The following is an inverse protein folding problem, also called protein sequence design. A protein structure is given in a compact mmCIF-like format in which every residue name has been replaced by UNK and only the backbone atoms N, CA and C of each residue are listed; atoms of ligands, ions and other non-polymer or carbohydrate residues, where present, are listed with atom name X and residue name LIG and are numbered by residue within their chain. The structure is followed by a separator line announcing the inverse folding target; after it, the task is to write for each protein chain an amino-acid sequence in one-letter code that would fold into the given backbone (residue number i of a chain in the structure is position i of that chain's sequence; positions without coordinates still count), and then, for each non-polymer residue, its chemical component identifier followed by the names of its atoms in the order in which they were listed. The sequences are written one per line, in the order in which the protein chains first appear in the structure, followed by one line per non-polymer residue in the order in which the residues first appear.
data_IF_620661992803
#
_entry.id   IF_620661992803
#
_cell.length_a   1.000
_cell.length_b   1.000
_cell.length_c   1.000
_cell.angle_alpha   90.00
_cell.angle_beta   90.00
_cell.angle_gamma   90.00
#
_symmetry.space_group_name_H-M   'P 1'
#
loop_
_entity.id
_entity.type
_entity.pdbx_description
1 polymer ?
#
# COMPACT_ATOMS: atom_id res chain seq x y z
N UNK A 1 11.84 -29.98 -6.95
CA UNK A 1 12.95 -29.06 -6.72
C UNK A 1 13.04 -28.16 -5.36
N UNK A 2 13.82 -27.90 -5.09
CA UNK A 2 14.25 -27.31 -3.81
C UNK A 2 15.04 -26.08 -4.10
N UNK A 3 13.88 -24.91 -3.67
CA UNK A 3 14.47 -23.42 -4.16
C UNK A 3 16.05 -23.17 -2.80
N UNK A 4 16.92 -22.53 -3.54
CA UNK A 4 17.74 -22.13 -3.04
C UNK A 4 17.81 -20.76 -1.70
N UNK A 5 18.83 -20.24 -1.34
CA UNK A 5 18.69 -19.51 -0.27
C UNK A 5 18.44 -18.38 -0.77
N UNK A 6 19.51 -18.19 -1.56
CA UNK A 6 19.70 -17.05 -2.71
C UNK A 6 18.21 -16.66 -4.00
N UNK A 7 18.07 -17.70 -3.96
CA UNK A 7 16.48 -17.61 -5.18
C UNK A 7 15.72 -17.26 -4.23
N UNK A 8 15.47 -17.64 -3.20
CA UNK A 8 14.13 -17.39 -2.64
C UNK A 8 14.60 -15.82 -1.76
N UNK A 9 15.49 -15.31 -1.43
CA UNK A 9 16.23 -13.75 -0.94
C UNK A 9 15.33 -13.29 -2.21
N UNK A 10 16.20 -13.39 -3.03
CA UNK A 10 16.04 -12.57 -4.74
C UNK A 10 14.07 -12.21 -4.88
N UNK A 11 13.42 -13.49 -4.58
CA UNK A 11 12.23 -13.07 -4.83
C UNK A 11 11.29 -12.71 -3.88
N UNK A 12 11.94 -12.77 -2.73
CA UNK A 12 11.10 -11.78 -1.22
C UNK A 12 11.56 -10.36 -1.52
N UNK A 13 12.66 -10.35 -2.14
CA UNK A 13 13.18 -8.59 -2.44
C UNK A 13 12.29 -8.16 -3.31
N UNK A 14 11.46 -8.79 -4.40
CA UNK A 14 10.69 -8.39 -5.39
C UNK A 14 9.15 -8.45 -4.82
N UNK A 15 8.67 -9.28 -4.54
CA UNK A 15 7.64 -9.95 -3.84
C UNK A 15 7.08 -8.68 -2.71
N UNK A 16 7.76 -8.33 -1.59
CA UNK A 16 7.46 -7.09 -0.79
C UNK A 16 7.25 -5.93 -1.01
N UNK A 17 8.35 -5.47 -2.33
CA UNK A 17 7.29 -4.00 -2.89
C UNK A 17 6.25 -3.96 -3.72
N UNK A 18 6.34 -5.33 -3.92
CA UNK A 18 4.48 -5.30 -5.06
C UNK A 18 3.63 -5.46 -4.26
N UNK A 19 3.90 -6.31 -2.83
CA UNK A 19 2.91 -6.64 -1.89
C UNK A 19 2.45 -4.87 -1.41
N UNK A 20 3.34 -3.78 -0.98
CA UNK A 20 3.04 -2.47 -0.69
C UNK A 20 2.11 -2.17 -1.29
N UNK A 21 2.14 -1.55 -2.49
CA UNK A 21 2.46 -0.84 -3.32
C UNK A 21 0.84 -1.54 -4.05
N UNK A 22 0.59 -2.92 -3.65
CA UNK A 22 -0.73 -3.67 -4.01
C UNK A 22 -1.77 -2.94 -3.26
N UNK A 23 -1.92 -3.10 -1.87
CA UNK A 23 -2.36 -2.51 -0.78
C UNK A 23 -2.68 -0.76 -0.64
N UNK A 24 -1.78 0.16 -1.27
CA UNK A 24 -2.46 1.49 -1.72
C UNK A 24 -3.10 1.88 -2.78
N UNK A 25 -2.46 0.84 -3.59
CA UNK A 25 -3.93 0.61 -5.09
C UNK A 25 -5.29 0.66 -4.46
N UNK A 26 -4.89 -0.70 -3.79
CA UNK A 26 -6.32 -0.90 -2.87
C UNK A 26 -7.01 0.09 -2.38
N UNK A 27 -6.37 0.47 -1.38
CA UNK A 27 -6.60 1.39 -0.78
C UNK A 27 -6.80 3.14 -2.01
N UNK A 28 -6.39 3.56 -2.39
CA UNK A 28 -6.59 4.57 -3.71
C UNK A 28 -8.09 4.34 -4.28
N UNK A 29 -8.21 2.69 -4.36
CA UNK A 29 -9.72 2.18 -5.25
C UNK A 29 -10.76 2.66 -4.58
N UNK A 30 -10.26 2.11 -3.01
CA UNK A 30 -11.27 1.96 -2.15
C UNK A 30 -12.07 3.59 -1.83
N UNK A 31 -11.11 4.88 -1.77
CA UNK A 31 -11.14 6.21 -1.12
C UNK A 31 -11.71 6.72 -2.93
N UNK A 32 -11.88 6.67 -4.01
CA UNK A 32 -12.57 7.00 -5.23
C UNK A 32 -14.30 6.26 -4.99
N UNK A 33 -14.45 4.94 -4.60
CA UNK A 33 -15.64 4.15 -4.81
C UNK A 33 -16.58 5.64 -3.48
N UNK A 34 -15.71 5.87 -2.26
CA UNK A 34 -16.26 6.46 -0.71
C UNK A 34 -16.36 7.83 -1.49
N UNK A 35 -15.79 8.76 -2.64
CA UNK A 35 -16.16 9.60 -2.80
C UNK A 35 -17.16 9.73 -3.66
N UNK A 36 -17.71 8.77 -4.72
CA UNK A 36 -18.63 8.61 -5.59
C UNK A 36 -19.89 8.46 -4.87
N UNK A 37 -19.48 7.38 -3.49
CA UNK A 37 -20.57 7.14 -3.16
C UNK A 37 -21.33 8.42 -2.02
N UNK A 38 -20.21 9.15 -1.98
CA UNK A 38 -20.46 10.81 -0.96
C UNK A 38 -21.32 11.80 -2.32
N UNK A 39 -21.06 11.72 -3.85
CA UNK A 39 -21.71 12.78 -4.06
C UNK A 39 -22.69 12.21 -4.64
N UNK A 40 -23.12 10.77 -4.39
CA UNK A 40 -24.15 10.00 -5.58
C UNK A 40 -25.41 10.67 -4.22
N UNK A 41 -24.74 10.45 -2.80
CA UNK A 41 -25.52 11.49 -1.76
C UNK A 41 -26.35 12.64 -1.91
N UNK A 42 -25.42 13.49 -2.51
CA UNK A 42 -25.31 15.11 -2.65
C UNK A 42 -26.63 15.12 -3.62
N UNK A 43 -27.38 13.93 -4.56
CA UNK A 43 -28.07 14.29 -5.30
C UNK A 43 -29.65 14.56 -5.27
N UNK A 44 -30.18 15.81 -5.86
CA UNK A 44 -31.78 15.51 -5.53
C UNK A 44 -32.86 14.68 -5.37
N UNK A 45 -33.38 14.56 -3.97
CA UNK A 45 -34.09 13.46 -3.86
C UNK A 45 -33.81 12.46 -3.09
N UNK A 46 -32.31 12.57 -3.09
CA UNK A 46 -31.74 11.58 -2.03
C UNK A 46 -31.41 11.84 -0.96
N UNK A 47 -32.37 10.96 0.08
CA UNK A 47 -32.71 11.24 1.93
C UNK A 47 -30.72 11.19 2.14
N UNK A 48 -30.40 11.92 2.70
CA UNK A 48 -28.97 11.96 3.56
C UNK A 48 -28.33 10.81 4.11
N UNK A 49 -29.30 10.18 5.10
CA UNK A 49 -29.09 8.48 5.51
C UNK A 49 -29.22 7.75 4.22
N UNK A 50 -28.93 7.87 3.21
CA UNK A 50 -29.08 6.63 2.13
C UNK A 50 -27.73 6.28 2.09
N UNK A 51 -27.52 4.91 2.24
CA UNK A 51 -26.13 4.08 1.92
C UNK A 51 -25.52 4.41 2.84
N UNK A 52 -25.90 5.26 4.30
CA UNK A 52 -24.93 5.22 5.29
C UNK A 52 -24.40 4.23 5.49
N UNK A 53 -25.15 2.65 5.78
CA UNK A 53 -24.42 1.24 6.52
C UNK A 53 -23.52 1.05 5.43
N UNK A 54 -23.38 1.72 4.34
CA UNK A 54 -22.36 1.16 3.22
C UNK A 54 -21.25 1.68 3.11
N UNK A 55 -21.43 2.99 3.70
CA UNK A 55 -20.44 4.14 3.88
C UNK A 55 -19.30 3.70 5.27
N UNK A 56 -20.45 3.12 5.98
CA UNK A 56 -20.02 2.72 7.06
C UNK A 56 -18.97 1.71 7.22
N UNK A 57 -19.42 0.67 6.21
CA UNK A 57 -18.83 -0.88 5.83
C UNK A 57 -17.51 -0.14 4.72
N UNK A 58 -17.62 0.76 3.64
CA UNK A 58 -16.49 0.88 3.00
C UNK A 58 -15.20 1.52 4.20
N UNK A 59 -15.54 2.55 5.29
CA UNK A 59 -14.21 2.90 5.75
C UNK A 59 -14.01 1.81 6.28
N UNK A 60 -14.77 0.88 7.75
CA UNK A 60 -13.64 -0.16 7.88
C UNK A 60 -12.82 -0.90 7.02
N UNK A 61 -13.52 -1.11 5.86
CA UNK A 61 -12.57 -1.74 4.63
C UNK A 61 -11.44 -0.94 4.78
N UNK A 62 -11.31 0.58 4.22
CA UNK A 62 -10.13 1.10 4.52
C UNK A 62 -9.40 0.99 5.40
N UNK A 63 -9.87 0.95 6.96
CA UNK A 63 -8.89 0.92 7.90
C UNK A 63 -8.14 -0.63 8.02
N UNK A 64 -8.78 -1.32 7.53
CA UNK A 64 -8.38 -3.32 7.51
C UNK A 64 -7.23 -2.78 6.40
N UNK A 65 -7.36 -2.02 5.42
CA UNK A 65 -5.85 -2.24 4.07
C UNK A 65 -4.94 -1.17 5.20
N UNK A 66 -4.82 -0.35 5.68
CA UNK A 66 -4.30 0.18 6.23
C UNK A 66 -3.66 -0.41 7.54
N UNK A 67 -4.04 -1.12 8.42
CA UNK A 67 -3.90 -1.72 9.30
C UNK A 67 -2.68 -2.85 8.78
N UNK A 68 -3.45 -3.35 7.43
CA UNK A 68 -2.41 -4.51 6.41
C UNK A 68 -1.33 -3.77 6.57
N UNK A 69 -1.48 -2.69 5.55
CA UNK A 69 -0.38 -1.88 4.93
C UNK A 69 0.92 -1.57 6.28
N UNK A 70 0.68 -1.68 7.71
CA UNK A 70 1.84 -1.19 8.74
C UNK A 70 2.23 -2.82 9.01
N UNK A 71 1.30 -3.62 8.97
CA UNK A 71 1.85 -4.93 9.27
C UNK A 71 2.78 -5.32 7.91
N UNK A 72 2.45 -4.94 6.75
CA UNK A 72 3.60 -5.63 5.71
C UNK A 72 4.74 -4.72 6.07
N UNK A 73 4.51 -3.42 6.10
CA UNK A 73 6.04 -2.61 6.59
C UNK A 73 6.73 -3.21 7.69
N UNK A 74 6.01 -3.95 9.09
CA UNK A 74 6.73 -4.61 9.97
C UNK A 74 7.39 -5.76 9.43
N UNK A 75 6.56 -6.53 8.29
CA UNK A 75 7.56 -7.67 7.90
C UNK A 75 8.46 -7.04 7.08
N UNK A 76 8.58 -6.21 6.20
CA UNK A 76 9.61 -5.65 5.63
C UNK A 76 11.02 -5.22 6.85
N UNK A 77 10.77 -4.51 7.61
CA UNK A 77 12.00 -4.66 8.41
C UNK A 77 12.58 -5.51 9.00
N UNK A 78 11.70 -6.58 9.51
CA UNK A 78 12.09 -7.77 10.56
C UNK A 78 12.60 -8.52 9.12
N UNK A 79 12.40 -8.84 7.28
CA UNK A 79 13.02 -9.82 7.03
C UNK A 79 14.09 -9.13 6.35
N UNK A 80 14.59 -7.61 6.62
CA UNK A 80 15.72 -6.76 6.65
C UNK A 80 16.85 -7.01 7.42
N UNK A 81 16.14 -7.21 8.88
CA UNK A 81 16.96 -7.90 10.05
C UNK A 81 17.39 -8.98 10.01
N UNK A 82 16.74 -10.57 9.12
CA UNK A 82 16.73 -11.68 9.48
C UNK A 82 17.58 -11.76 8.04
N UNK A 83 17.91 -10.84 7.00
CA UNK A 83 19.00 -10.90 5.69
C UNK A 83 20.19 -10.78 6.32
N UNK A 84 20.36 -9.44 7.33
CA UNK A 84 22.00 -9.19 7.69
C UNK A 84 22.20 -10.24 8.20
N UNK A 85 21.28 -10.92 9.23
CA UNK A 85 21.73 -12.06 10.58
C UNK A 85 22.32 -13.35 9.53
N UNK A 86 21.82 -13.19 8.43
CA UNK A 86 22.20 -14.64 7.54
C UNK A 86 23.61 -14.63 6.30
N UNK A 87 23.82 -13.31 6.68
CA UNK A 87 24.39 -12.56 5.83
C UNK A 87 24.25 -12.46 3.89
N UNK A 88 22.69 -12.83 3.88
CA UNK A 88 22.24 -12.34 2.75
C UNK A 88 22.32 -11.17 2.26
N UNK A 89 22.08 -10.06 2.80
CA UNK A 89 22.37 -8.69 2.61
C UNK A 89 23.71 -8.32 3.23
N UNK A 90 25.02 -7.89 2.20
CA UNK A 90 25.86 -7.00 2.61
C UNK A 90 25.26 -5.09 3.47
N UNK A 91 26.33 -5.06 4.43
CA UNK A 91 26.07 -4.30 4.95
C UNK A 91 26.18 -2.73 3.86
N UNK A 92 26.36 -2.75 3.23
CA UNK A 92 26.61 -1.41 2.02
C UNK A 92 24.60 -1.09 1.35
N UNK A 93 23.97 -2.66 0.99
CA UNK A 93 23.31 -2.15 0.21
C UNK A 93 21.92 -1.56 1.58
N UNK A 94 22.26 -0.14 1.33
CA UNK A 94 21.43 0.90 2.36
C UNK A 94 19.78 0.97 1.41
N UNK A 95 19.53 0.44 0.26
CA UNK A 95 18.43 1.16 -0.48
C UNK A 95 17.10 0.56 -0.10
N UNK A 96 16.67 1.09 0.72
CA UNK A 96 15.23 1.56 0.08
C UNK A 96 14.92 2.68 -0.66
N UNK A 97 16.18 3.10 -1.48
CA UNK A 97 16.19 4.66 -1.82
C UNK A 97 16.17 3.72 -3.30
N UNK A 98 14.30 3.95 -3.88
CA UNK A 98 14.21 4.19 -4.89
C UNK A 98 12.80 5.00 -4.86
N UNK A 99 12.76 5.53 -4.19
CA UNK A 99 11.41 6.72 -4.18
C UNK A 99 11.70 7.35 -4.59
N UNK A 100 13.10 7.76 -4.83
CA UNK A 100 13.78 8.97 -5.88
C UNK A 100 13.05 9.23 -7.35
N UNK A 101 12.31 7.85 -8.03
CA UNK A 101 12.04 7.69 -9.00
C UNK A 101 10.53 8.09 -9.10
N UNK A 102 9.73 8.44 -7.86
CA UNK A 102 8.07 8.35 -7.92
C UNK A 102 8.24 9.53 -7.94
N UNK A 103 8.72 10.41 -7.12
CA UNK A 103 8.60 12.05 -7.14
C UNK A 103 8.66 12.76 -8.33
N UNK A 104 9.83 12.14 -8.75
CA UNK A 104 9.79 13.47 -10.07
C UNK A 104 8.55 13.46 -11.17
N UNK A 105 7.23 12.10 -11.12
CA UNK A 105 6.48 11.88 -12.04
C UNK A 105 4.89 12.41 -11.90
N UNK A 106 5.14 13.54 -10.30
CA UNK A 106 3.63 13.95 -9.74
C UNK A 106 4.24 15.59 -10.64
N UNK A 107 3.05 16.15 -11.86
CA UNK A 107 3.78 17.65 -12.29
C UNK A 107 3.00 18.26 -11.03
N UNK A 108 4.20 19.66 -10.80
CA UNK A 108 3.29 20.25 -9.57
C UNK A 108 2.23 21.19 -9.86
N UNK A 109 1.23 20.92 -9.17
CA UNK A 109 0.09 21.34 -9.20
C UNK A 109 0.45 22.81 -8.66
N UNK A 110 0.89 23.50 -9.51
CA UNK A 110 0.47 24.95 -9.44
C UNK A 110 -0.77 25.56 -9.24
N UNK A 111 -1.33 25.61 -7.69
CA UNK A 111 -2.37 27.04 -7.42
C UNK A 111 -1.69 27.89 -8.20
N UNK A 112 -3.09 28.51 -9.18
CA UNK A 112 -3.19 29.68 -9.34
C UNK A 112 -4.95 29.67 -10.10
#
# INVERSE_FOLDING_TARGET
MSMTIIAATARIGRQLPEAELSIDAALLASARLMETMLLARGAEGVQSCTGQTALMRLAKAQRTLIESQNDILRIHQELRSIGKDVKAISDDDGSCDNVSGVLEAVPQLKRA
#
